data_IF_670635462934
#
_entry.id   IF_670635462934
#
_cell.length_a   1.000
_cell.length_b   1.000
_cell.length_c   1.000
_cell.angle_alpha   90.00
_cell.angle_beta   90.00
_cell.angle_gamma   90.00
#
_symmetry.space_group_name_H-M   'P 1'
#
loop_
_entity.id
_entity.type
_entity.pdbx_description
1 polymer ?
#
# COMPACT_ATOMS: atom_id res chain seq x y z
N UNK A 1 7.15 67.52 -32.16
CA UNK A 1 7.76 65.76 -32.69
C UNK A 1 8.84 65.74 -31.52
N UNK A 2 8.43 64.44 -31.16
CA UNK A 2 8.60 62.96 -32.04
C UNK A 2 7.92 62.03 -31.67
N UNK A 3 6.75 60.89 -32.18
CA UNK A 3 6.25 60.38 -32.12
C UNK A 3 7.13 59.04 -32.48
N UNK A 4 6.86 57.99 -31.12
CA UNK A 4 7.78 56.36 -30.91
C UNK A 4 6.48 55.71 -31.38
N UNK A 5 6.65 54.97 -32.41
CA UNK A 5 5.97 53.87 -33.04
C UNK A 5 5.12 53.42 -32.75
N UNK A 6 3.69 52.73 -32.31
CA UNK A 6 3.23 51.73 -32.28
C UNK A 6 4.29 50.44 -33.36
N UNK A 7 4.25 49.66 -32.67
CA UNK A 7 5.11 48.16 -33.37
C UNK A 7 3.13 47.58 -33.69
N UNK A 8 3.04 47.64 -35.05
CA UNK A 8 1.65 46.54 -35.59
C UNK A 8 1.87 45.47 -35.83
N UNK A 9 1.81 44.02 -35.38
CA UNK A 9 2.17 42.94 -35.46
C UNK A 9 1.47 42.90 -36.96
N UNK A 10 2.03 42.13 -37.94
CA UNK A 10 1.66 41.55 -39.06
C UNK A 10 0.60 40.60 -38.86
N UNK A 11 -0.48 40.52 -40.14
CA UNK A 11 -1.74 39.53 -40.29
C UNK A 11 -1.25 38.30 -40.19
N UNK A 12 -0.76 37.34 -39.90
CA UNK A 12 -0.80 35.86 -40.03
C UNK A 12 -2.36 35.66 -39.38
N UNK A 13 -3.30 34.83 -40.08
CA UNK A 13 -4.39 34.52 -39.56
C UNK A 13 -4.75 33.40 -38.21
N UNK A 14 -4.93 34.42 -36.77
CA UNK A 14 -4.73 34.11 -35.90
C UNK A 14 -5.95 32.96 -35.42
N UNK A 15 -5.49 31.86 -35.35
CA UNK A 15 -6.53 31.12 -34.46
C UNK A 15 -7.57 31.74 -33.65
N UNK A 16 -8.84 31.74 -33.57
CA UNK A 16 -8.91 32.76 -32.56
C UNK A 16 -8.71 32.17 -31.16
N UNK A 17 -8.72 33.42 -30.27
CA UNK A 17 -7.83 32.75 -29.16
C UNK A 17 -9.04 32.49 -28.03
N UNK A 18 -8.81 30.72 -28.24
CA UNK A 18 -10.24 30.55 -27.56
C UNK A 18 -9.99 30.25 -25.57
N UNK A 19 -8.40 30.40 -25.65
CA UNK A 19 -8.65 30.74 -23.57
C UNK A 19 -9.09 31.74 -23.12
N UNK A 20 -8.76 33.06 -24.00
CA UNK A 20 -10.17 34.61 -23.53
C UNK A 20 -11.16 34.24 -23.72
N UNK A 21 -11.92 33.02 -24.38
CA UNK A 21 -13.33 33.06 -24.71
C UNK A 21 -13.88 32.55 -23.46
N UNK A 22 -12.86 31.48 -22.68
CA UNK A 22 -13.11 31.00 -21.52
C UNK A 22 -14.04 31.41 -20.40
N UNK A 23 -14.47 31.37 -19.60
CA UNK A 23 -15.45 31.98 -18.88
C UNK A 23 -14.13 31.78 -17.39
N UNK A 24 -14.35 32.98 -16.35
CA UNK A 24 -13.21 32.89 -15.09
C UNK A 24 -13.86 31.99 -14.43
N UNK A 25 -14.20 30.89 -14.24
CA UNK A 25 -14.82 29.72 -13.52
C UNK A 25 -13.95 28.95 -14.34
N UNK A 26 -14.32 28.53 -15.78
CA UNK A 26 -13.37 27.22 -16.46
C UNK A 26 -11.50 27.73 -16.37
N UNK A 27 -11.41 29.13 -16.29
CA UNK A 27 -9.99 29.64 -15.98
C UNK A 27 -9.69 29.08 -14.74
N UNK A 28 -10.25 29.18 -13.76
CA UNK A 28 -10.30 28.93 -12.58
C UNK A 28 -10.47 27.11 -12.45
N UNK A 29 -10.99 26.80 -12.74
CA UNK A 29 -10.75 25.56 -12.97
C UNK A 29 -9.75 24.43 -13.48
N UNK A 30 -9.33 25.04 -14.35
CA UNK A 30 -8.00 24.83 -15.24
C UNK A 30 -6.59 25.17 -13.97
N UNK A 31 -6.58 26.13 -13.68
CA UNK A 31 -5.69 26.78 -12.94
C UNK A 31 -5.46 25.88 -11.53
N UNK A 32 -6.58 24.81 -10.96
CA UNK A 32 -6.72 23.96 -9.93
C UNK A 32 -6.03 22.93 -10.31
N UNK A 33 -5.51 22.65 -11.68
CA UNK A 33 -4.38 21.57 -11.82
C UNK A 33 -3.07 21.91 -11.95
N UNK A 34 -2.90 22.93 -12.04
CA UNK A 34 -1.46 23.23 -11.94
C UNK A 34 -0.95 23.79 -10.87
N UNK A 35 0.66 23.11 -10.19
CA UNK A 35 1.24 23.69 -9.05
C UNK A 35 1.20 25.06 -9.15
N UNK A 36 1.15 25.54 -8.11
CA UNK A 36 0.98 26.81 -7.88
C UNK A 36 1.76 27.97 -8.30
N UNK A 37 2.98 27.66 -8.62
CA UNK A 37 3.92 28.20 -9.27
C UNK A 37 4.06 28.45 -10.90
N UNK A 38 3.02 27.69 -11.15
CA UNK A 38 2.96 27.42 -12.45
C UNK A 38 0.82 28.36 -12.63
N UNK A 39 0.46 28.37 -12.06
CA UNK A 39 -0.67 29.38 -11.98
C UNK A 39 -0.34 31.01 -12.04
N UNK A 40 0.82 30.96 -11.07
CA UNK A 40 1.06 32.26 -10.68
C UNK A 40 1.61 33.07 -12.25
N UNK A 41 2.63 31.84 -12.81
CA UNK A 41 3.00 31.95 -14.13
C UNK A 41 2.27 32.80 -15.39
N UNK A 42 1.71 32.05 -15.35
CA UNK A 42 -0.07 32.41 -16.17
C UNK A 42 -0.02 33.84 -16.60
N UNK A 43 0.16 34.71 -15.70
CA UNK A 43 0.27 36.37 -15.27
C UNK A 43 0.44 37.15 -16.67
N UNK A 44 1.41 36.48 -17.26
CA UNK A 44 1.90 36.84 -18.19
C UNK A 44 1.23 37.15 -19.31
N UNK A 45 0.45 36.29 -19.37
CA UNK A 45 -0.65 36.08 -20.61
C UNK A 45 -1.81 37.35 -20.85
N UNK A 46 -2.16 37.85 -19.60
CA UNK A 46 -2.68 39.61 -19.48
C UNK A 46 -3.31 39.96 -17.99
N UNK A 47 -3.55 40.54 -17.75
CA UNK A 47 -3.79 41.13 -16.77
C UNK A 47 -5.32 40.62 -15.57
N UNK A 48 -6.19 39.93 -16.58
CA UNK A 48 -7.40 39.45 -16.19
C UNK A 48 -6.26 37.79 -14.92
N UNK A 49 -4.80 37.16 -15.77
CA UNK A 49 -4.91 35.93 -15.10
C UNK A 49 -4.44 36.36 -13.63
N UNK A 50 -3.87 37.33 -13.18
CA UNK A 50 -3.81 38.28 -11.94
C UNK A 50 -4.54 37.82 -10.97
N UNK A 51 -5.74 38.13 -11.45
CA UNK A 51 -7.13 38.04 -10.21
C UNK A 51 -7.65 37.02 -10.47
N UNK A 52 -7.19 35.72 -11.21
CA UNK A 52 -8.20 34.25 -11.51
C UNK A 52 -6.78 33.35 -10.45
N UNK A 53 -5.95 33.76 -10.43
CA UNK A 53 -4.93 33.05 -9.72
C UNK A 53 -4.89 32.81 -8.27
N UNK A 54 -5.51 34.65 -7.86
CA UNK A 54 -5.46 34.79 -6.65
C UNK A 54 -6.60 34.40 -6.10
N UNK A 55 -7.75 34.24 -6.60
CA UNK A 55 -8.97 33.88 -6.36
C UNK A 55 -9.03 31.92 -6.92
N UNK A 56 -8.46 31.26 -7.41
CA UNK A 56 -8.34 29.78 -7.32
C UNK A 56 -8.64 29.39 -6.02
N UNK A 57 -9.39 28.05 -5.82
CA UNK A 57 -9.56 27.22 -4.05
C UNK A 57 -8.70 26.37 -4.15
N UNK A 58 -7.46 26.56 -5.16
CA UNK A 58 -6.34 25.09 -4.85
C UNK A 58 -4.93 26.10 -4.69
N UNK A 59 -4.49 25.34 -3.94
CA UNK A 59 -2.80 25.87 -3.35
C UNK A 59 -2.18 24.50 -3.52
N UNK A 60 -1.15 24.60 -4.43
CA UNK A 60 -0.37 22.73 -4.53
C UNK A 60 1.41 23.50 -4.60
N UNK A 61 1.79 23.33 -3.50
CA UNK A 61 3.26 23.61 -3.64
C UNK A 61 4.22 22.19 -3.19
N UNK A 62 4.97 22.38 -4.45
CA UNK A 62 5.87 21.44 -3.93
C UNK A 62 7.04 21.43 -4.03
N UNK A 63 8.42 21.15 -3.25
CA UNK A 63 9.66 21.51 -3.25
C UNK A 63 10.79 21.51 -4.81
N UNK A 64 9.78 20.25 -5.28
CA UNK A 64 10.18 19.79 -6.57
C UNK A 64 10.12 20.82 -7.78
N UNK A 65 9.00 21.71 -7.17
CA UNK A 65 8.56 22.83 -8.56
C UNK A 65 9.86 24.13 -8.16
N UNK A 66 11.01 23.91 -7.54
CA UNK A 66 12.38 24.73 -6.95
C UNK A 66 13.47 24.18 -7.35
N UNK A 67 13.76 22.78 -7.73
CA UNK A 67 15.18 22.31 -8.38
C UNK A 67 15.41 23.29 -8.93
N UNK A 68 16.88 22.80 -8.16
CA UNK A 68 17.79 24.11 -8.55
C UNK A 68 17.34 25.48 -8.22
N UNK A 69 16.89 26.16 -7.03
CA UNK A 69 16.86 27.24 -6.39
C UNK A 69 16.89 26.90 -5.12
N UNK A 70 17.83 27.65 -4.19
CA UNK A 70 17.71 27.90 -2.91
C UNK A 70 16.74 27.92 -2.10
N UNK A 71 16.50 28.10 -0.75
CA UNK A 71 15.61 27.34 0.01
C UNK A 71 14.91 28.76 0.03
N UNK A 72 15.53 29.92 0.26
CA UNK A 72 15.06 31.53 0.51
C UNK A 72 14.32 31.85 -0.45
N UNK A 73 14.17 31.55 -1.78
CA UNK A 73 13.56 31.56 -3.01
C UNK A 73 12.16 31.15 -2.60
N UNK A 74 12.45 29.85 -2.47
CA UNK A 74 11.15 28.93 -2.21
C UNK A 74 10.14 29.18 -1.22
N UNK A 75 10.90 29.69 -0.16
CA UNK A 75 10.43 30.26 1.33
C UNK A 75 9.55 32.15 0.86
N UNK A 76 10.37 32.81 -0.11
CA UNK A 76 9.60 34.07 -0.07
C UNK A 76 8.28 34.12 -1.44
N UNK A 77 8.78 33.67 -2.25
CA UNK A 77 7.40 32.76 -3.63
C UNK A 77 6.66 32.36 -2.56
N UNK A 78 6.85 31.35 -1.31
CA UNK A 78 5.36 30.81 -0.86
C UNK A 78 4.75 31.65 -0.08
N UNK A 79 5.45 32.06 0.62
CA UNK A 79 5.05 33.57 1.51
C UNK A 79 4.17 34.20 0.78
N UNK A 80 4.76 34.93 -0.17
CA UNK A 80 4.25 36.12 -1.28
C UNK A 80 3.01 35.66 -1.67
N UNK A 81 3.10 33.84 -2.07
CA UNK A 81 1.69 33.79 -2.74
C UNK A 81 0.62 33.61 -2.01
N UNK A 82 0.76 32.94 -0.21
CA UNK A 82 0.07 32.94 0.56
C UNK A 82 -1.01 34.06 0.81
N UNK A 83 -0.01 35.40 1.02
CA UNK A 83 -0.41 36.50 1.15
C UNK A 83 -0.94 37.47 -0.18
N UNK A 84 -0.95 36.79 -1.20
CA UNK A 84 -1.67 37.31 -2.43
C UNK A 84 -3.33 36.72 -2.31
N UNK A 85 -2.83 35.53 -1.67
CA UNK A 85 -4.12 34.70 -1.63
C UNK A 85 -4.97 35.17 -1.44
N UNK A 86 -6.49 35.00 -2.33
CA UNK A 86 -8.01 35.93 -1.63
C UNK A 86 -9.06 34.88 -2.19
N UNK A 87 -9.07 33.49 -2.01
CA UNK A 87 -9.93 32.43 -1.95
C UNK A 87 -10.48 32.64 -0.49
N UNK A 88 -12.13 32.94 -0.50
CA UNK A 88 -12.54 32.34 0.63
C UNK A 88 -12.55 31.54 0.95
N UNK A 89 -12.63 30.09 0.42
CA UNK A 89 -12.21 28.84 0.94
C UNK A 89 -11.44 28.65 -0.04
N UNK A 90 -10.54 27.15 0.38
CA UNK A 90 -9.89 26.73 -0.13
C UNK A 90 -10.61 24.85 -0.36
N UNK A 91 -10.33 24.30 -1.57
CA UNK A 91 -10.70 22.98 -1.48
C UNK A 91 -9.72 22.22 -1.45
N UNK A 92 -8.58 22.27 -1.86
CA UNK A 92 -7.47 21.71 -2.13
C UNK A 92 -6.43 22.55 -1.89
N UNK A 93 -5.35 22.09 -0.52
CA UNK A 93 -4.01 22.66 0.19
C UNK A 93 -3.11 21.67 -0.03
N UNK A 94 -1.95 21.49 -0.68
CA UNK A 94 -1.00 20.61 -0.72
C UNK A 94 0.39 21.44 -0.52
N UNK A 95 1.15 21.05 0.68
CA UNK A 95 2.37 21.93 0.75
C UNK A 95 3.62 20.93 1.21
N UNK A 96 4.02 20.61 0.29
CA UNK A 96 5.11 19.10 0.38
C UNK A 96 6.84 19.71 0.17
N UNK A 97 7.33 20.04 1.21
CA UNK A 97 8.59 20.89 1.39
C UNK A 97 9.75 19.58 2.25
N UNK A 98 9.69 18.72 1.44
CA UNK A 98 11.03 17.53 1.95
C UNK A 98 12.26 17.75 1.72
N UNK A 99 12.86 17.62 2.43
CA UNK A 99 14.41 17.81 2.72
C UNK A 99 15.29 17.41 1.91
N UNK A 100 15.51 17.77 0.50
CA UNK A 100 15.92 17.17 -0.36
C UNK A 100 17.74 17.85 -0.06
N UNK A 101 18.25 18.60 1.18
CA UNK A 101 19.27 18.79 0.92
C UNK A 101 20.18 18.75 2.60
N UNK A 102 21.05 17.96 2.83
CA UNK A 102 21.55 18.26 4.63
C UNK A 102 22.31 19.16 5.24
N UNK A 103 22.21 20.78 4.01
CA UNK A 103 22.57 21.92 4.60
C UNK A 103 21.76 23.53 4.40
N UNK A 104 20.34 22.76 4.72
CA UNK A 104 19.67 23.86 4.83
C UNK A 104 18.56 23.43 6.06
N UNK A 105 18.13 25.32 6.57
CA UNK A 105 18.12 25.56 8.08
C UNK A 105 16.28 24.86 7.60
N UNK A 106 15.81 24.47 8.88
CA UNK A 106 14.48 23.84 9.06
C UNK A 106 12.99 24.67 8.65
N UNK A 107 12.47 24.68 7.86
CA UNK A 107 11.37 24.84 7.39
C UNK A 107 10.28 25.14 8.41
N UNK A 108 10.41 24.53 9.78
CA UNK A 108 9.25 24.28 10.56
C UNK A 108 8.58 25.45 11.20
N UNK A 109 9.04 26.92 11.16
CA UNK A 109 8.58 28.10 11.47
C UNK A 109 7.99 28.98 10.59
N UNK A 110 8.84 28.51 9.21
CA UNK A 110 7.58 28.77 8.21
C UNK A 110 6.33 27.95 7.67
N UNK A 111 6.33 26.89 7.65
CA UNK A 111 5.39 26.23 7.81
C UNK A 111 4.76 25.92 8.89
N UNK A 112 5.10 26.75 9.93
CA UNK A 112 4.02 26.77 11.08
C UNK A 112 2.88 27.70 10.25
N UNK A 113 3.55 28.58 10.16
CA UNK A 113 3.19 30.33 9.87
C UNK A 113 2.02 29.86 8.19
N UNK A 114 2.72 29.11 7.87
CA UNK A 114 1.94 28.96 6.46
C UNK A 114 0.68 28.05 6.68
N UNK A 115 0.79 26.96 7.45
CA UNK A 115 -0.46 25.70 8.10
C UNK A 115 -1.34 26.95 8.18
N UNK A 116 -1.05 28.09 9.48
CA UNK A 116 -1.82 28.95 10.18
C UNK A 116 -2.93 29.85 9.33
N UNK A 117 -2.01 30.29 7.79
CA UNK A 117 -2.97 30.86 7.12
C UNK A 117 -3.69 30.36 6.25
N UNK A 118 -3.35 28.78 5.59
CA UNK A 118 -3.97 28.24 4.95
C UNK A 118 -5.46 27.57 5.86
N UNK A 119 -5.34 26.85 7.11
CA UNK A 119 -6.37 26.63 7.68
C UNK A 119 -7.40 28.25 8.10
N UNK A 120 -6.90 28.98 7.99
CA UNK A 120 -8.14 30.30 7.64
C UNK A 120 -8.99 30.36 6.66
N UNK A 121 -8.95 29.58 6.16
CA UNK A 121 -9.66 29.18 4.60
C UNK A 121 -11.03 28.02 4.35
N UNK A 122 -10.96 27.05 5.90
CA UNK A 122 -11.12 26.00 6.06
C UNK A 122 -11.63 25.21 4.59
N UNK A 123 -9.80 24.31 4.57
CA UNK A 123 -10.15 23.40 3.21
C UNK A 123 -10.79 22.27 3.50
N UNK A 124 -10.76 21.66 2.28
CA UNK A 124 -11.78 20.65 1.70
C UNK A 124 -10.62 19.47 2.25
N UNK A 125 -10.01 19.13 1.94
CA UNK A 125 -8.12 18.64 1.75
C UNK A 125 -7.34 19.13 2.20
N UNK A 126 -6.70 18.96 3.45
CA UNK A 126 -5.37 19.36 3.64
C UNK A 126 -4.27 18.33 3.59
N UNK A 127 -3.60 18.20 2.88
CA UNK A 127 -1.75 17.29 2.41
C UNK A 127 -0.42 18.04 2.57
N UNK A 128 0.04 17.80 3.75
CA UNK A 128 1.18 18.59 4.72
C UNK A 128 2.14 17.40 4.90
N UNK A 129 3.38 17.93 4.11
CA UNK A 129 4.68 16.85 3.76
C UNK A 129 5.85 17.40 4.11
N UNK A 130 6.41 17.01 5.37
CA UNK A 130 7.68 18.05 5.79
C UNK A 130 9.32 16.68 5.33
N UNK A 131 8.54 16.07 4.92
CA UNK A 131 9.79 15.00 4.61
C UNK A 131 10.23 14.60 6.17
N UNK A 132 11.37 13.55 6.17
CA UNK A 132 11.81 13.10 7.57
C UNK A 132 12.78 14.21 8.07
N UNK A 133 11.94 14.79 9.05
CA UNK A 133 13.13 15.48 9.71
C UNK A 133 13.67 15.05 11.50
N UNK A 134 14.96 14.29 11.42
CA UNK A 134 14.90 13.97 12.95
C UNK A 134 15.08 14.67 13.81
N UNK A 135 15.31 16.01 13.89
CA UNK A 135 15.40 16.80 14.97
C UNK A 135 14.77 18.42 15.18
N UNK A 136 13.79 18.62 14.69
CA UNK A 136 12.92 19.13 15.01
C UNK A 136 10.98 18.84 15.05
N UNK A 137 10.78 19.18 15.66
CA UNK A 137 9.22 18.47 15.18
C UNK A 137 8.22 19.50 14.93
N UNK A 138 7.75 19.42 14.07
CA UNK A 138 6.57 20.35 13.58
C UNK A 138 5.02 19.80 14.12
N UNK A 139 4.53 20.48 14.87
CA UNK A 139 3.31 20.63 15.50
C UNK A 139 2.45 20.97 14.21
N UNK A 140 1.64 20.18 14.35
CA UNK A 140 0.19 20.74 13.54
C UNK A 140 -0.90 21.75 14.50
N UNK A 141 -1.17 23.11 14.07
CA UNK A 141 -1.57 24.13 14.87
C UNK A 141 -3.11 23.33 14.68
N UNK A 142 -3.49 22.81 15.65
CA UNK A 142 -5.41 22.28 15.93
C UNK A 142 -5.92 23.26 16.18
N UNK A 143 -5.97 24.45 15.29
CA UNK A 143 -7.07 25.72 15.82
C UNK A 143 -8.78 25.07 15.37
N UNK A 144 -9.51 24.53 16.28
CA UNK A 144 -10.94 24.26 16.62
C UNK A 144 -11.10 24.12 15.70
N UNK A 145 -12.68 24.66 15.29
CA UNK A 145 -13.78 25.38 14.30
C UNK A 145 -13.17 25.61 12.81
N UNK A 146 -11.63 25.62 12.82
CA UNK A 146 -11.71 25.57 11.65
C UNK A 146 -11.59 24.94 10.66
N UNK A 147 -11.67 23.88 10.84
CA UNK A 147 -11.53 22.39 10.04
C UNK A 147 -12.92 21.87 9.86
N UNK A 148 -14.31 22.57 10.15
CA UNK A 148 -15.31 22.25 9.80
C UNK A 148 -15.85 21.86 8.57
N UNK A 149 -15.19 22.06 7.68
CA UNK A 149 -15.12 21.41 6.05
C UNK A 149 -14.29 20.42 5.88
N UNK A 150 -13.09 19.88 6.52
CA UNK A 150 -12.56 19.18 6.18
C UNK A 150 -12.66 17.46 6.00
N UNK A 151 -12.65 17.14 5.10
CA UNK A 151 -13.26 15.82 4.69
C UNK A 151 -11.50 14.72 4.62
N UNK A 152 -10.58 15.90 4.18
CA UNK A 152 -9.30 14.55 4.00
C UNK A 152 -7.93 15.47 4.56
N UNK A 153 -7.33 14.84 5.46
CA UNK A 153 -6.44 14.86 6.25
C UNK A 153 -4.74 14.08 5.70
N UNK A 154 -3.63 14.55 5.12
CA UNK A 154 -3.16 13.68 4.98
C UNK A 154 -1.66 14.52 5.45
N UNK A 155 -0.59 13.90 6.64
CA UNK A 155 0.17 14.21 7.49
C UNK A 155 1.86 13.37 6.86
N UNK A 156 2.94 13.97 6.84
CA UNK A 156 3.53 13.65 6.49
C UNK A 156 5.13 14.24 7.22
N UNK A 157 5.58 13.17 7.86
CA UNK A 157 6.80 13.98 8.89
C UNK A 157 6.64 14.91 9.71
N UNK A 158 5.63 14.97 10.26
CA UNK A 158 4.88 15.92 11.82
C UNK A 158 4.83 15.32 13.01
N UNK A 159 4.95 16.05 14.35
CA UNK A 159 4.88 15.49 15.54
C UNK A 159 3.26 15.67 15.55
N UNK A 160 2.95 14.41 16.58
CA UNK A 160 1.71 14.73 16.80
C UNK A 160 1.51 14.35 18.21
N UNK A 161 1.34 15.13 19.35
CA UNK A 161 1.00 15.77 20.21
C UNK A 161 -0.30 14.63 20.67
N UNK A 162 -0.96 14.45 21.99
CA UNK A 162 -1.78 14.43 22.80
C UNK A 162 -3.14 14.79 21.99
N UNK A 163 -2.94 15.55 22.25
CA UNK A 163 -4.12 17.11 21.70
C UNK A 163 -4.78 16.76 20.44
N UNK A 164 -3.92 16.24 19.50
CA UNK A 164 -4.84 15.60 18.25
C UNK A 164 -5.32 14.74 18.23
N UNK A 165 -5.25 13.85 19.11
CA UNK A 165 -6.20 12.29 18.96
C UNK A 165 -7.54 13.10 19.80
N UNK A 166 -7.02 13.61 20.79
CA UNK A 166 -8.61 14.04 21.39
C UNK A 166 -9.41 14.76 20.60
N UNK A 167 -9.02 15.84 19.64
CA UNK A 167 -9.53 16.73 18.91
C UNK A 167 -9.90 16.47 17.44
N UNK A 168 -10.01 15.47 17.33
CA UNK A 168 -10.02 14.75 15.75
C UNK A 168 -11.33 14.86 15.57
N UNK A 169 -12.35 14.65 16.65
CA UNK A 169 -13.95 14.63 16.26
C UNK A 169 -14.58 16.01 16.77
N UNK A 170 -14.35 16.76 17.75
CA UNK A 170 -14.50 18.01 17.31
C UNK A 170 -13.78 18.96 16.37
N UNK A 171 -13.03 19.05 16.52
CA UNK A 171 -11.80 19.65 15.43
C UNK A 171 -12.75 19.55 13.70
N UNK A 172 -11.87 18.60 13.53
CA UNK A 172 -13.03 17.92 12.09
C UNK A 172 -14.02 17.44 12.23
N UNK A 173 -15.24 17.67 12.78
CA UNK A 173 -16.25 16.47 12.65
C UNK A 173 -17.10 15.98 11.39
N UNK A 174 -16.36 16.14 10.11
CA UNK A 174 -16.92 15.57 8.61
C UNK A 174 -15.65 14.69 8.25
N UNK A 175 -14.60 14.36 8.80
CA UNK A 175 -13.53 13.82 8.30
C UNK A 175 -13.13 12.73 8.19
N UNK A 176 -13.39 12.08 6.71
CA UNK A 176 -13.61 10.86 6.69
C UNK A 176 -12.16 10.30 5.97
N UNK A 177 -11.36 10.62 5.36
CA UNK A 177 -10.67 10.26 5.12
C UNK A 177 -8.85 10.92 6.27
N UNK A 178 -8.09 9.77 6.83
CA UNK A 178 -6.81 10.01 7.54
C UNK A 178 -5.78 9.28 6.59
N UNK A 179 -4.79 9.79 6.95
CA UNK A 179 -3.11 9.72 6.26
C UNK A 179 -2.26 10.02 7.45
N UNK A 180 -1.65 9.45 7.89
CA UNK A 180 -0.92 9.29 8.84
C UNK A 180 0.45 9.37 7.79
N UNK A 181 2.22 9.56 7.82
CA UNK A 181 2.69 9.28 6.99
C UNK A 181 4.31 9.57 8.17
N UNK A 182 4.91 8.85 7.97
CA UNK A 182 6.60 9.31 8.83
C UNK A 182 6.33 9.98 10.36
N UNK A 183 4.82 9.85 10.83
CA UNK A 183 4.51 10.45 11.94
C UNK A 183 5.14 10.17 12.92
N UNK A 184 5.33 11.20 14.13
CA UNK A 184 5.69 10.75 15.30
C UNK A 184 4.00 10.86 16.40
N UNK A 185 4.31 9.54 17.04
CA UNK A 185 2.41 10.16 17.45
C UNK A 185 2.89 10.04 19.02
N UNK A 186 2.61 10.93 19.74
CA UNK A 186 2.40 11.10 21.35
C UNK A 186 0.88 10.40 21.98
N UNK A 187 0.16 9.66 21.17
CA UNK A 187 -0.91 9.84 21.39
C UNK A 187 -1.05 8.12 21.45
N UNK A 188 -1.71 7.07 22.32
CA UNK A 188 -2.34 5.70 22.27
C UNK A 188 -3.59 5.49 21.41
N UNK A 189 -4.35 6.00 20.95
CA UNK A 189 -5.34 6.16 20.60
C UNK A 189 -6.26 6.94 19.55
N UNK A 190 -6.17 6.64 18.30
CA UNK A 190 -7.32 7.19 17.48
C UNK A 190 -8.79 7.10 17.61
N UNK A 191 -9.52 8.10 17.75
CA UNK A 191 -11.05 7.91 18.44
C UNK A 191 -11.79 8.78 17.06
N UNK A 192 -12.56 8.45 16.19
CA UNK A 192 -13.59 9.06 15.50
C UNK A 192 -14.76 8.58 14.85
N UNK A 193 -15.76 9.01 14.92
CA UNK A 193 -16.97 8.46 14.67
C UNK A 193 -17.54 8.92 12.94
N UNK A 194 -16.54 9.83 12.52
CA UNK A 194 -17.08 10.04 10.86
C UNK A 194 -15.88 9.42 10.47
N UNK A 195 -14.93 8.72 10.42
CA UNK A 195 -13.42 8.44 9.76
C UNK A 195 -14.14 7.35 9.02
N UNK A 196 -13.71 7.24 7.43
CA UNK A 196 -14.01 6.07 6.77
C UNK A 196 -12.74 5.23 6.11
N UNK A 197 -12.10 6.12 6.04
CA UNK A 197 -10.14 5.54 5.36
C UNK A 197 -9.35 5.66 6.66
N UNK A 198 -8.85 5.12 6.63
CA UNK A 198 -7.34 5.16 7.67
C UNK A 198 -6.19 4.81 7.25
N UNK A 199 -4.76 5.19 7.21
CA UNK A 199 -3.68 5.10 6.72
C UNK A 199 -2.52 5.30 7.25
N UNK A 200 -2.06 4.47 8.43
CA UNK A 200 -0.89 4.90 9.07
C UNK A 200 0.83 4.40 8.35
N UNK A 201 1.29 4.86 8.38
CA UNK A 201 2.60 4.72 7.50
C UNK A 201 4.04 4.73 8.40
N UNK A 202 4.67 4.09 8.63
CA UNK A 202 6.40 4.63 9.06
C UNK A 202 6.21 5.26 10.14
N UNK A 203 4.57 5.21 10.86
CA UNK A 203 4.79 6.24 12.12
C UNK A 203 5.13 5.44 13.74
N UNK A 204 5.79 6.59 14.73
CA UNK A 204 6.38 5.96 15.68
C UNK A 204 5.50 6.53 16.97
N UNK A 205 5.63 5.60 18.00
CA UNK A 205 5.13 6.06 19.11
C UNK A 205 6.05 6.09 20.78
N UNK A 206 6.79 6.78 21.33
CA UNK A 206 7.37 6.43 22.75
C UNK A 206 6.25 6.51 23.54
N UNK A 207 5.05 7.09 23.67
CA UNK A 207 4.13 6.59 24.53
C UNK A 207 3.74 5.36 25.04
N UNK A 208 3.12 5.00 24.04
CA UNK A 208 2.51 3.24 23.75
C UNK A 208 2.99 2.35 22.92
N UNK A 209 2.61 1.45 23.70
CA UNK A 209 3.30 0.35 22.72
C UNK A 209 2.23 -0.56 21.91
N UNK A 210 1.46 0.01 22.08
CA UNK A 210 -0.42 -0.80 21.73
C UNK A 210 -0.71 1.01 20.96
N UNK A 211 -1.07 0.72 19.69
CA UNK A 211 -2.04 1.67 19.02
C UNK A 211 -3.58 1.33 19.11
N UNK A 212 -4.43 2.00 19.68
CA UNK A 212 -5.90 1.68 19.73
C UNK A 212 -6.48 2.58 19.02
N UNK A 213 -7.14 1.90 18.02
CA UNK A 213 -8.33 2.34 16.81
C UNK A 213 -10.02 2.21 17.49
N UNK A 214 -11.05 3.11 17.82
CA UNK A 214 -11.79 3.02 17.51
C UNK A 214 -12.32 4.27 16.55
N UNK A 215 -13.15 3.84 15.75
CA UNK A 215 -13.75 3.91 14.45
C UNK A 215 -14.97 3.15 13.85
N UNK A 216 -15.96 3.42 14.35
CA UNK A 216 -16.93 2.15 13.73
C UNK A 216 -17.33 2.49 12.77
N UNK A 217 -17.42 3.34 11.98
CA UNK A 217 -17.84 3.91 10.66
C UNK A 217 -16.02 3.74 9.45
N UNK A 218 -15.44 2.88 10.22
CA UNK A 218 -14.29 2.28 9.20
C UNK A 218 -14.28 1.28 7.99
N UNK A 219 -14.14 1.99 6.58
CA UNK A 219 -14.30 0.89 6.01
C UNK A 219 -13.11 0.48 5.28
N UNK A 220 -12.11 0.85 5.57
CA UNK A 220 -10.61 0.81 4.87
C UNK A 220 -9.67 1.06 5.82
N UNK A 221 -8.57 0.23 6.13
CA UNK A 221 -7.71 0.32 7.03
C UNK A 221 -6.39 -0.30 6.18
N UNK A 222 -5.21 1.03 6.41
CA UNK A 222 -3.89 0.07 5.62
C UNK A 222 -2.99 0.93 7.18
N UNK A 223 -2.35 -0.20 7.04
CA UNK A 223 -1.02 -0.08 8.71
C UNK A 223 0.23 -0.77 7.92
N UNK A 224 1.28 0.38 8.16
CA UNK A 224 2.40 -0.11 7.22
C UNK A 224 3.50 0.02 8.39
N UNK A 225 4.24 -0.77 9.23
CA UNK A 225 5.26 -0.41 10.32
C UNK A 225 6.39 -1.19 9.61
N UNK A 226 7.87 -0.79 9.12
CA UNK A 226 8.70 -1.19 8.48
C UNK A 226 9.82 -1.29 9.44
N UNK A 227 9.70 -0.76 10.86
CA UNK A 227 10.54 -0.61 11.86
C UNK A 227 9.94 -0.91 13.25
N UNK A 228 10.33 -0.85 13.90
CA UNK A 228 10.36 -1.07 15.81
C UNK A 228 8.96 -0.45 16.21
N UNK A 229 8.34 0.23 15.57
CA UNK A 229 6.97 0.74 16.49
C UNK A 229 6.06 0.11 16.59
N UNK A 230 5.07 0.37 17.80
CA UNK A 230 3.79 -0.21 18.53
C UNK A 230 3.92 -1.75 18.61
N UNK A 231 5.02 -1.97 19.22
CA UNK A 231 5.87 -3.54 20.09
C UNK A 231 4.88 -4.41 20.02
N UNK A 232 3.35 -4.09 21.00
CA UNK A 232 2.52 -4.83 21.69
C UNK A 232 1.65 -5.11 21.20
N UNK A 233 1.37 -4.44 19.69
CA UNK A 233 0.39 -4.72 18.44
C UNK A 233 -0.53 -3.35 18.33
N UNK A 234 -2.07 -3.61 17.62
CA UNK A 234 -2.89 -2.89 17.64
C UNK A 234 -4.29 -3.52 18.18
N UNK A 235 -5.12 -2.72 18.76
CA UNK A 235 -6.31 -2.92 19.45
C UNK A 235 -7.48 -2.23 18.40
N UNK A 236 -7.85 -3.12 17.64
CA UNK A 236 -9.09 -2.34 16.42
C UNK A 236 -10.55 -2.84 17.22
N UNK A 237 -10.99 -1.27 17.02
CA UNK A 237 -12.96 -1.58 17.27
C UNK A 237 -13.57 -0.51 16.36
N UNK A 238 -13.68 -0.92 15.20
CA UNK A 238 -14.04 -0.53 13.54
C UNK A 238 -15.36 -0.89 13.53
N UNK A 239 -16.40 -1.47 14.23
CA UNK A 239 -17.14 -1.97 14.21
C UNK A 239 -17.73 -3.45 12.98
N UNK A 240 -18.63 -2.96 11.98
CA UNK A 240 -18.64 -4.25 11.03
C UNK A 240 -18.63 -3.55 9.59
N UNK A 241 -18.07 -2.39 9.92
CA UNK A 241 -17.86 -1.64 8.48
C UNK A 241 -17.11 -1.57 7.62
N UNK A 242 -15.59 -2.42 8.44
CA UNK A 242 -14.75 -2.49 7.81
C UNK A 242 -14.35 -3.49 6.70
N UNK A 243 -14.70 -3.08 5.43
CA UNK A 243 -14.09 -3.83 4.58
C UNK A 243 -12.96 -4.54 3.69
N UNK A 244 -12.17 -3.46 3.99
CA UNK A 244 -10.75 -3.75 3.21
C UNK A 244 -9.74 -3.61 4.74
N UNK A 245 -8.56 -4.37 4.88
CA UNK A 245 -7.88 -4.17 5.42
C UNK A 245 -6.24 -4.91 5.09
N UNK A 246 -5.23 -3.72 5.32
CA UNK A 246 -3.59 -4.22 4.80
C UNK A 246 -3.04 -3.41 6.02
N UNK A 247 -2.45 -5.07 6.36
CA UNK A 247 -1.66 -4.65 7.44
C UNK A 247 -0.37 -5.10 6.91
N UNK A 248 0.93 -4.62 7.26
CA UNK A 248 2.57 -5.06 7.64
C UNK A 248 2.55 -5.05 8.76
N UNK A 249 3.08 -6.47 9.67
CA UNK A 249 4.34 -6.53 10.60
C UNK A 249 5.25 -7.07 10.55
N UNK A 250 6.13 -6.17 10.10
CA UNK A 250 7.67 -6.12 9.67
C UNK A 250 8.17 -6.16 10.95
N UNK A 251 9.42 -6.63 11.92
CA UNK A 251 9.84 -6.60 12.94
C UNK A 251 9.21 -7.08 14.56
N UNK A 252 9.62 -6.63 15.58
CA UNK A 252 9.01 -6.96 16.79
C UNK A 252 7.86 -7.27 17.48
N UNK A 253 6.79 -6.82 16.52
CA UNK A 253 5.48 -7.41 16.91
C UNK A 253 5.26 -8.47 17.85
N UNK A 254 4.97 -8.68 18.56
CA UNK A 254 4.52 -10.31 19.27
C UNK A 254 3.62 -10.75 18.64
N UNK A 255 3.62 -12.48 18.67
CA UNK A 255 3.42 -13.38 18.00
C UNK A 255 1.90 -13.25 18.31
N UNK A 256 1.37 -13.09 19.79
CA UNK A 256 0.13 -12.41 20.42
C UNK A 256 -0.27 -11.06 20.35
N UNK A 257 0.96 -10.40 19.82
CA UNK A 257 -0.02 -9.36 19.27
C UNK A 257 -0.26 -9.11 17.94
N UNK A 258 0.04 -9.86 16.81
CA UNK A 258 -0.63 -10.45 15.56
C UNK A 258 -1.79 -11.07 15.43
N UNK A 259 -1.56 -12.34 16.85
CA UNK A 259 -2.63 -12.88 16.79
C UNK A 259 -4.41 -12.41 17.36
N UNK A 260 -4.16 -11.25 18.16
CA UNK A 260 -5.21 -10.39 18.85
C UNK A 260 -5.50 -9.69 17.31
N UNK A 261 -4.70 -8.64 16.57
CA UNK A 261 -5.05 -8.07 15.64
C UNK A 261 -5.49 -8.69 15.02
N UNK A 262 -5.69 -10.05 14.04
CA UNK A 262 -6.52 -11.09 13.01
C UNK A 262 -7.63 -11.32 13.37
N UNK A 263 -7.86 -11.50 14.63
CA UNK A 263 -8.85 -11.97 15.41
C UNK A 263 -9.87 -10.44 15.40
N UNK A 264 -9.28 -9.13 14.93
CA UNK A 264 -10.15 -7.75 14.90
C UNK A 264 -10.25 -7.87 13.60
N UNK A 265 -10.10 -8.69 12.45
CA UNK A 265 -10.29 -8.39 11.26
C UNK A 265 -11.72 -9.27 10.29
N UNK A 266 -12.18 -9.68 11.48
CA UNK A 266 -13.17 -11.09 10.97
C UNK A 266 -14.00 -10.71 9.98
N UNK A 267 -14.32 -9.16 10.21
CA UNK A 267 -16.08 -8.76 9.22
C UNK A 267 -15.36 -8.49 8.01
N UNK A 268 -14.04 -8.67 7.42
CA UNK A 268 -13.41 -7.56 6.03
C UNK A 268 -13.92 -8.86 5.36
N UNK A 269 -14.17 -7.66 3.80
CA UNK A 269 -14.14 -8.70 2.99
C UNK A 269 -12.20 -8.69 1.86
N UNK A 270 -12.02 -7.75 1.84
CA UNK A 270 -10.34 -7.93 1.57
C UNK A 270 -9.06 -8.15 2.47
N UNK A 271 -8.35 -8.88 2.70
CA UNK A 271 -7.55 -9.08 3.79
C UNK A 271 -6.47 -9.26 2.86
N UNK A 272 -5.21 -7.79 3.48
CA UNK A 272 -3.97 -8.29 2.73
C UNK A 272 -3.11 -8.25 4.07
N UNK A 273 -2.41 -8.97 4.25
CA UNK A 273 -1.21 -9.48 5.13
C UNK A 273 0.12 -9.38 4.81
N UNK A 274 1.04 -9.07 5.50
CA UNK A 274 2.69 -8.65 5.12
C UNK A 274 3.36 -9.20 6.54
N UNK A 275 4.12 -9.73 6.72
CA UNK A 275 4.72 -10.41 7.43
C UNK A 275 4.43 -11.41 8.63
N UNK A 276 3.35 -11.71 8.52
CA UNK A 276 2.52 -12.27 9.67
C UNK A 276 3.33 -13.79 10.11
N UNK A 277 3.88 -14.26 11.19
CA UNK A 277 4.17 -15.31 11.83
C UNK A 277 3.09 -16.70 11.51
N UNK A 278 3.56 -17.83 11.19
CA UNK A 278 2.49 -19.02 11.23
C UNK A 278 2.03 -19.31 12.96
N UNK A 279 2.80 -18.60 13.89
CA UNK A 279 2.22 -19.08 15.87
C UNK A 279 1.22 -18.00 15.75
N UNK A 280 1.07 -17.13 14.83
CA UNK A 280 -0.01 -16.26 15.44
C UNK A 280 -1.49 -16.86 14.78
N UNK A 281 -1.24 -17.58 14.12
CA UNK A 281 -2.32 -18.11 13.25
C UNK A 281 -2.70 -19.70 13.27
N UNK A 282 -1.40 -19.77 14.50
CA UNK A 282 -1.83 -21.51 15.12
C UNK A 282 -1.97 -21.51 16.69
N UNK A 283 -2.24 -19.78 16.95
CA UNK A 283 -2.19 -20.35 19.00
C UNK A 283 -3.51 -20.63 19.08
N UNK A 284 -2.92 -21.91 20.36
CA UNK A 284 -3.51 -22.52 20.77
C UNK A 284 -4.85 -21.88 22.04
N UNK A 285 -4.36 -20.49 22.26
CA UNK A 285 -4.84 -19.51 23.61
C UNK A 285 -6.42 -19.51 22.67
N UNK A 286 -6.70 -19.77 21.81
CA UNK A 286 -7.98 -18.97 20.80
C UNK A 286 -8.57 -20.48 21.06
N UNK A 287 -9.81 -20.74 21.72
CA UNK A 287 -11.25 -21.59 21.77
C UNK A 287 -11.93 -20.43 20.59
N UNK A 288 -11.74 -19.20 20.86
CA UNK A 288 -12.74 -18.31 20.18
C UNK A 288 -12.31 -17.69 18.95
N UNK A 289 -11.67 -18.40 18.33
CA UNK A 289 -11.01 -17.69 16.75
C UNK A 289 -11.87 -17.19 15.72
N UNK A 290 -12.10 -16.13 15.26
CA UNK A 290 -13.50 -15.14 14.66
C UNK A 290 -13.67 -16.54 13.42
N UNK A 291 -14.52 -17.06 13.12
CA UNK A 291 -15.11 -16.94 11.29
C UNK A 291 -14.87 -16.14 9.99
N UNK A 292 -14.04 -15.99 9.66
CA UNK A 292 -14.32 -14.95 8.60
C UNK A 292 -15.14 -15.20 7.43
N UNK A 293 -16.88 -15.20 7.65
CA UNK A 293 -17.54 -15.54 6.40
C UNK A 293 -17.55 -14.78 5.58
N UNK A 294 -17.19 -13.18 5.96
CA UNK A 294 -17.13 -12.13 4.70
C UNK A 294 -16.06 -12.26 4.20
N UNK A 295 -14.71 -12.69 4.03
CA UNK A 295 -13.62 -12.63 3.19
C UNK A 295 -14.08 -13.25 2.20
N UNK A 296 -13.47 -12.27 1.09
CA UNK A 296 -13.77 -12.67 -0.49
C UNK A 296 -12.13 -13.13 -1.15
N UNK A 297 -11.23 -12.26 -0.20
CA UNK A 297 -10.31 -12.00 -0.95
C UNK A 297 -8.72 -11.95 -0.12
N UNK A 298 -8.15 -12.89 0.02
CA UNK A 298 -6.81 -12.95 0.87
C UNK A 298 -5.97 -12.84 0.08
N UNK A 299 -4.93 -11.95 0.45
CA UNK A 299 -3.06 -11.88 0.12
C UNK A 299 -2.42 -11.96 0.99
N UNK A 300 -1.51 -13.43 1.19
CA UNK A 300 -0.59 -13.26 1.73
C UNK A 300 1.11 -12.65 1.49
N UNK A 301 1.45 -12.09 2.17
CA UNK A 301 2.82 -11.23 1.32
C UNK A 301 4.09 -11.60 2.56
N UNK A 302 5.16 -12.25 2.32
CA UNK A 302 5.92 -12.72 2.79
C UNK A 302 6.05 -13.34 4.72
N UNK A 303 4.62 -13.65 4.53
CA UNK A 303 4.09 -14.46 5.66
C UNK A 303 4.99 -16.01 5.81
N UNK A 304 5.02 -16.08 7.20
CA UNK A 304 5.34 -17.76 7.50
C UNK A 304 6.79 -17.34 6.90
N UNK A 305 7.62 -16.53 7.35
CA UNK A 305 8.94 -16.45 6.84
C UNK A 305 9.82 -16.80 8.34
N UNK A 306 9.83 -16.69 9.57
CA UNK A 306 10.56 -17.19 10.93
C UNK A 306 10.78 -18.76 10.29
N UNK A 307 11.83 -18.88 11.35
CA UNK A 307 12.92 -20.27 11.50
C UNK A 307 11.93 -21.15 12.20
N UNK A 308 11.35 -20.66 13.11
CA UNK A 308 10.52 -21.04 14.09
C UNK A 308 8.96 -21.77 13.47
N UNK A 309 8.54 -21.53 12.38
CA UNK A 309 7.78 -21.61 11.54
C UNK A 309 7.14 -23.24 10.78
N UNK A 310 7.93 -24.00 11.77
CA UNK A 310 8.11 -25.53 11.71
C UNK A 310 6.91 -26.16 10.62
N UNK A 311 5.78 -25.53 11.29
CA UNK A 311 4.14 -25.78 10.75
C UNK A 311 3.49 -24.74 9.99
N UNK A 312 3.84 -23.73 9.07
CA UNK A 312 3.66 -22.95 8.14
C UNK A 312 2.49 -23.29 6.78
N UNK A 313 2.01 -24.76 6.68
CA UNK A 313 1.51 -25.10 6.07
C UNK A 313 0.11 -25.52 7.01
N UNK A 314 0.26 -25.96 7.96
CA UNK A 314 -0.51 -26.08 9.14
C UNK A 314 -1.36 -24.81 9.03
N UNK A 315 -0.82 -23.61 9.61
CA UNK A 315 -0.93 -22.62 9.68
C UNK A 315 -2.02 -21.80 8.82
N UNK A 316 -1.53 -21.90 7.37
CA UNK A 316 -2.10 -21.54 6.43
C UNK A 316 -3.71 -22.58 6.22
N UNK A 317 -3.40 -24.24 5.88
CA UNK A 317 -4.71 -24.87 6.28
C UNK A 317 -5.96 -24.17 7.22
N UNK A 318 -5.29 -24.57 8.52
CA UNK A 318 -6.36 -23.93 9.58
C UNK A 318 -6.87 -22.62 9.45
N UNK A 319 -6.04 -21.45 8.65
CA UNK A 319 -6.92 -20.02 8.53
C UNK A 319 -7.76 -20.02 7.30
N UNK A 320 -7.52 -20.78 6.50
CA UNK A 320 -8.56 -20.90 5.08
C UNK A 320 -9.66 -22.17 5.62
N UNK A 321 -9.76 -22.96 6.43
CA UNK A 321 -10.96 -23.35 7.23
C UNK A 321 -11.75 -22.35 7.78
N UNK A 322 -11.10 -21.68 8.42
CA UNK A 322 -12.29 -20.06 9.03
C UNK A 322 -12.63 -19.05 8.04
N UNK A 323 -12.16 -19.55 6.32
CA UNK A 323 -12.39 -18.65 5.44
C UNK A 323 -13.09 -19.11 4.58
N UNK A 324 -14.36 -19.81 4.95
CA UNK A 324 -15.26 -20.65 4.21
C UNK A 324 -15.72 -20.24 2.60
N UNK A 325 -15.68 -19.16 2.22
CA UNK A 325 -16.70 -17.76 1.29
C UNK A 325 -15.36 -17.70 0.72
N UNK A 326 -14.49 -18.25 0.68
CA UNK A 326 -13.01 -17.23 0.09
C UNK A 326 -12.81 -17.80 -1.39
N UNK A 327 -13.11 -16.50 -2.17
CA UNK A 327 -13.00 -16.48 -4.08
C UNK A 327 -11.63 -16.20 -4.73
N UNK A 328 -10.76 -15.42 -3.82
CA UNK A 328 -9.34 -15.26 -3.87
C UNK A 328 -8.19 -15.45 -3.28
N UNK A 329 -7.26 -16.28 -3.71
CA UNK A 329 -6.36 -16.11 -2.76
C UNK A 329 -5.04 -16.00 -3.56
N UNK A 330 -4.47 -14.75 -3.12
CA UNK A 330 -2.72 -14.42 -2.99
C UNK A 330 -1.84 -14.81 -2.03
N UNK A 331 -1.07 -15.71 -2.96
CA UNK A 331 -0.02 -15.65 -1.89
C UNK A 331 1.28 -15.20 -2.33
N UNK A 332 2.05 -14.67 -2.08
CA UNK A 332 3.32 -13.69 -2.80
C UNK A 332 4.49 -13.90 -1.53
N UNK A 333 5.72 -14.21 -2.37
CA UNK A 333 6.96 -14.12 -1.72
C UNK A 333 6.96 -15.33 -0.67
N UNK A 334 6.52 -16.35 -0.87
CA UNK A 334 6.13 -17.73 -0.01
C UNK A 334 7.03 -18.70 -0.33
N UNK A 335 7.26 -19.33 1.27
CA UNK A 335 8.10 -20.22 1.13
C UNK A 335 9.68 -20.33 0.54
N UNK A 336 10.16 -18.38 0.50
CA UNK A 336 11.40 -18.51 -0.34
C UNK A 336 12.21 -18.27 1.37
N UNK A 337 12.83 -18.89 1.65
CA UNK A 337 14.12 -18.84 2.40
C UNK A 337 15.17 -18.18 2.02
N UNK A 338 15.35 -16.58 2.46
CA UNK A 338 16.30 -15.85 2.37
C UNK A 338 17.46 -16.05 3.18
N UNK A 339 18.21 -16.90 2.79
CA UNK A 339 19.16 -17.58 3.41
C UNK A 339 20.56 -16.96 2.67
N UNK A 340 20.73 -15.97 3.57
CA UNK A 340 21.97 -15.18 3.72
C UNK A 340 22.83 -15.01 2.37
N UNK A 341 22.78 -13.58 1.83
CA UNK A 341 24.03 -12.88 1.60
C UNK A 341 24.34 -12.00 2.08
N UNK A 342 24.69 -11.87 3.33
CA UNK A 342 26.21 -11.93 4.44
C UNK A 342 27.01 -12.40 4.03
N UNK A 343 28.01 -12.02 2.73
CA UNK A 343 29.61 -12.02 2.60
C UNK A 343 29.79 -12.17 3.94
N UNK A 344 29.99 -13.35 4.67
CA UNK A 344 31.18 -13.37 5.77
C UNK A 344 32.02 -14.38 4.90
N UNK A 345 33.34 -13.87 4.87
CA UNK A 345 34.62 -14.44 4.28
C UNK A 345 34.43 -15.45 5.48
N UNK A 346 34.26 -16.75 5.27
CA UNK A 346 34.46 -18.04 5.93
C UNK A 346 34.52 -19.14 5.11
N UNK A 347 35.20 -20.11 4.74
CA UNK A 347 35.00 -21.15 4.06
C UNK A 347 33.97 -22.12 4.31
N UNK A 348 33.66 -22.17 4.96
CA UNK A 348 32.53 -23.03 5.46
C UNK A 348 30.79 -22.93 5.11
N UNK A 349 31.01 -23.49 4.56
CA UNK A 349 29.07 -23.24 4.17
C UNK A 349 28.62 -23.69 5.06
N UNK A 350 27.44 -22.97 5.61
CA UNK A 350 26.17 -23.46 6.35
C UNK A 350 25.15 -24.35 5.50
N UNK A 351 25.48 -25.77 5.86
CA UNK A 351 24.67 -26.73 5.71
C UNK A 351 23.35 -26.72 6.73
N UNK A 352 22.67 -25.41 6.08
CA UNK A 352 20.69 -25.60 6.86
C UNK A 352 20.25 -26.67 6.36
N UNK A 353 19.96 -27.26 6.59
CA UNK A 353 18.77 -28.39 6.21
C UNK A 353 17.61 -27.43 5.96
N UNK A 354 17.26 -27.25 4.63
CA UNK A 354 16.06 -26.85 4.71
C UNK A 354 14.59 -27.71 5.37
N UNK A 355 14.52 -26.75 6.44
CA UNK A 355 13.08 -27.48 7.13
C UNK A 355 12.29 -27.94 6.42
N UNK A 356 12.08 -28.68 5.50
CA UNK A 356 10.96 -29.72 4.62
C UNK A 356 9.47 -29.09 4.90
N UNK A 357 8.58 -28.66 4.50
CA UNK A 357 6.93 -28.73 4.75
C UNK A 357 6.42 -29.90 4.75
N UNK A 358 6.48 -30.60 6.22
CA UNK A 358 5.86 -31.74 6.31
C UNK A 358 4.31 -31.66 6.09
N UNK A 359 4.01 -31.51 4.95
CA UNK A 359 2.68 -32.23 4.37
C UNK A 359 1.65 -33.25 4.66
N UNK A 360 1.57 -33.19 6.16
CA UNK A 360 -0.15 -34.06 6.57
C UNK A 360 -0.91 -33.86 5.59
N UNK A 361 -1.21 -35.09 5.60
CA UNK A 361 -2.72 -35.44 4.24
C UNK A 361 -3.91 -35.16 5.13
N UNK A 362 -4.10 -34.45 5.95
CA UNK A 362 -5.40 -34.31 7.43
C UNK A 362 -5.71 -32.92 7.17
N UNK A 363 -4.97 -32.03 7.23
CA UNK A 363 -5.19 -30.56 7.71
C UNK A 363 -5.58 -29.32 6.84
N UNK A 364 -5.75 -29.61 5.27
CA UNK A 364 -6.31 -28.54 4.41
C UNK A 364 -7.88 -28.70 4.07
N UNK A 365 -8.29 -27.74 3.76
CA UNK A 365 -9.94 -27.32 3.49
C UNK A 365 -10.11 -27.62 2.14
N UNK A 366 -11.29 -27.99 1.67
CA UNK A 366 -12.01 -27.88 0.43
C UNK A 366 -11.95 -26.80 0.43
N UNK A 367 -11.86 -25.93 -0.90
CA UNK A 367 -11.98 -24.76 -1.16
C UNK A 367 -12.95 -24.25 -2.18
N UNK A 368 -13.84 -24.66 -1.58
CA UNK A 368 -15.45 -24.91 -2.86
C UNK A 368 -15.62 -23.76 -3.29
N UNK A 369 -15.56 -22.69 -2.72
CA UNK A 369 -15.27 -21.06 -3.22
C UNK A 369 -14.45 -20.43 -4.21
N UNK A 370 -13.24 -20.93 -4.13
CA UNK A 370 -12.03 -20.50 -4.44
C UNK A 370 -12.42 -20.47 -6.09
N UNK A 371 -11.83 -19.51 -6.71
CA UNK A 371 -12.13 -19.05 -8.48
C UNK A 371 -10.76 -18.53 -8.66
N UNK A 372 -10.14 -18.05 -8.19
CA UNK A 372 -8.66 -17.43 -8.13
C UNK A 372 -7.75 -17.73 -7.59
N UNK A 373 -6.55 -18.71 -8.14
CA UNK A 373 -5.34 -18.62 -8.08
C UNK A 373 -4.14 -17.68 -8.28
N UNK A 374 -3.43 -17.12 -7.19
CA UNK A 374 -1.83 -15.97 -7.14
C UNK A 374 -0.76 -16.83 -6.41
N UNK A 375 0.21 -17.35 -7.62
CA UNK A 375 1.54 -17.38 -6.72
C UNK A 375 2.52 -16.51 -7.09
N UNK A 376 2.75 -15.53 -6.74
CA UNK A 376 3.89 -14.86 -7.01
C UNK A 376 5.06 -14.93 -6.24
N UNK A 377 6.40 -15.08 -6.82
CA UNK A 377 7.75 -15.03 -6.41
C UNK A 377 7.77 -15.89 -5.04
N UNK A 378 6.83 -17.16 -5.62
CA UNK A 378 6.82 -18.64 -4.84
C UNK A 378 8.04 -19.19 -5.15
N UNK A 379 8.36 -20.53 -3.94
CA UNK A 379 9.28 -21.46 -4.05
C UNK A 379 8.23 -22.80 -4.33
N UNK A 380 9.20 -22.96 -5.48
CA UNK A 380 7.72 -24.54 -6.23
C UNK A 380 9.03 -25.46 -6.31
N UNK A 381 10.21 -25.53 -5.73
CA UNK A 381 11.13 -26.27 -6.22
C UNK A 381 11.30 -28.01 -6.07
N UNK A 382 9.83 -27.92 -4.88
CA UNK A 382 9.91 -28.96 -4.42
C UNK A 382 8.65 -29.76 -5.31
N UNK A 383 9.29 -30.13 -6.42
CA UNK A 383 8.00 -30.55 -7.49
C UNK A 383 6.64 -29.96 -7.30
N UNK A 384 6.84 -29.20 -7.26
CA UNK A 384 5.10 -28.32 -7.53
C UNK A 384 4.53 -29.23 -6.38
N UNK A 385 4.63 -29.59 -5.26
CA UNK A 385 3.94 -30.65 -4.01
C UNK A 385 2.96 -29.14 -3.73
N UNK A 386 3.33 -27.57 -2.98
CA UNK A 386 2.34 -27.00 -2.78
C UNK A 386 0.80 -26.83 -4.14
N UNK A 387 1.32 -27.11 -5.25
CA UNK A 387 0.57 -26.10 -6.32
C UNK A 387 -0.09 -27.52 -6.50
N UNK A 388 0.30 -28.70 -6.55
CA UNK A 388 -0.80 -29.79 -6.45
C UNK A 388 -1.90 -29.83 -5.16
N UNK A 389 -1.10 -29.26 -3.96
CA UNK A 389 -2.67 -29.16 -3.36
C UNK A 389 -3.65 -28.13 -3.30
N UNK A 390 -3.08 -27.45 -3.64
CA UNK A 390 -4.02 -25.71 -4.04
C UNK A 390 -4.90 -26.24 -4.97
N UNK A 391 -4.82 -27.45 -5.98
CA UNK A 391 -5.36 -27.52 -7.40
C UNK A 391 -6.24 -29.35 -6.95
N UNK A 392 -5.76 -29.64 -5.89
CA UNK A 392 -6.51 -30.84 -5.37
C UNK A 392 -7.81 -30.23 -4.66
N UNK A 393 -7.71 -29.52 -3.86
CA UNK A 393 -8.47 -28.68 -3.24
C UNK A 393 -9.65 -27.78 -3.62
N UNK A 394 -9.31 -27.02 -4.57
CA UNK A 394 -10.30 -26.09 -5.37
C UNK A 394 -11.13 -26.92 -6.43
N UNK A 395 -11.78 -27.32 -6.46
CA UNK A 395 -12.47 -27.69 -7.46
C UNK A 395 -13.02 -27.03 -8.39
N UNK A 396 -13.49 -25.94 -7.90
CA UNK A 396 -14.02 -24.74 -8.70
C UNK A 396 -13.41 -24.08 -9.23
N UNK A 397 -12.21 -23.88 -8.84
CA UNK A 397 -10.73 -23.09 -9.53
C UNK A 397 -10.97 -22.42 -11.42
N UNK A 398 -11.11 -21.09 -11.28
CA UNK A 398 -11.49 -21.03 -12.88
C UNK A 398 -10.36 -19.95 -13.10
N UNK A 399 -9.08 -19.48 -12.70
CA UNK A 399 -7.67 -18.41 -13.10
C UNK A 399 -6.83 -19.55 -11.91
N UNK A 400 -5.57 -19.55 -12.38
CA UNK A 400 -4.48 -19.62 -11.96
C UNK A 400 -3.39 -18.90 -12.60
N UNK A 401 -3.02 -18.30 -11.26
CA UNK A 401 -1.69 -17.33 -12.22
C UNK A 401 -0.29 -17.57 -11.23
N UNK A 402 0.76 -17.90 -11.81
CA UNK A 402 2.13 -18.09 -11.36
C UNK A 402 2.99 -17.46 -12.49
N UNK A 403 3.57 -16.29 -11.35
CA UNK A 403 4.11 -15.33 -11.40
C UNK A 403 5.90 -15.46 -11.08
N UNK A 404 6.60 -15.10 -11.44
CA UNK A 404 8.02 -14.74 -10.79
C UNK A 404 8.50 -16.07 -9.99
N UNK A 405 8.28 -17.32 -10.02
CA UNK A 405 8.27 -18.47 -9.06
C UNK A 405 9.51 -18.86 -9.30
N UNK A 406 10.37 -19.64 -8.07
CA UNK A 406 11.33 -20.35 -8.37
C UNK A 406 10.70 -21.71 -8.69
N UNK A 407 11.20 -22.35 -9.77
CA UNK A 407 10.87 -23.66 -10.43
C UNK A 407 12.05 -24.55 -10.11
N UNK A 408 11.83 -26.01 -10.07
CA UNK A 408 12.95 -26.86 -9.91
C UNK A 408 14.32 -27.15 -10.69
N UNK A 409 15.29 -27.33 -10.52
CA UNK A 409 16.31 -27.47 -11.58
C UNK A 409 16.18 -28.41 -12.70
N UNK A 410 15.88 -28.82 -13.30
CA UNK A 410 15.67 -29.49 -14.33
C UNK A 410 17.10 -31.04 -14.37
N UNK A 411 16.58 -32.08 -14.27
CA UNK A 411 17.84 -32.84 -14.16
C UNK A 411 18.74 -32.88 -15.35
N UNK A 412 20.34 -32.12 -14.82
CA UNK A 412 21.56 -32.66 -15.85
C UNK A 412 21.04 -33.45 -16.54
N UNK A 413 20.82 -34.30 -17.91
CA UNK A 413 21.36 -34.99 -18.86
C UNK A 413 22.92 -35.18 -18.33
N UNK A 414 23.57 -36.11 -18.07
CA UNK A 414 24.49 -36.58 -17.93
C UNK A 414 24.43 -37.79 -18.67
N UNK A 415 25.44 -37.64 -19.69
CA UNK A 415 25.68 -37.79 -20.90
C UNK A 415 25.96 -39.16 -20.72
N UNK A 416 25.44 -40.95 -20.34
CA UNK A 416 25.72 -41.82 -19.91
C UNK A 416 24.25 -42.80 -19.70
N UNK A 417 24.36 -43.66 -21.05
CA UNK A 417 23.35 -44.74 -21.17
C UNK A 417 21.83 -44.69 -20.48
N UNK A 418 21.03 -44.14 -21.44
CA UNK A 418 19.60 -44.43 -21.34
C UNK A 418 19.22 -45.25 -20.32
N UNK A 419 19.00 -44.92 -19.11
CA UNK A 419 18.13 -45.44 -18.14
C UNK A 419 16.49 -44.17 -18.26
N UNK A 420 15.30 -45.04 -19.70
CA UNK A 420 14.27 -44.28 -19.60
C UNK A 420 14.23 -44.08 -17.69
N UNK A 421 14.20 -42.78 -16.96
CA UNK A 421 13.32 -42.28 -16.04
C UNK A 421 12.23 -42.46 -16.76
N UNK A 422 11.23 -42.74 -17.28
CA UNK A 422 9.65 -43.03 -17.04
C UNK A 422 9.75 -42.19 -15.56
N UNK A 423 9.24 -40.82 -16.05
CA UNK A 423 8.51 -39.71 -15.30
C UNK A 423 7.19 -41.04 -15.04
N UNK A 424 7.39 -41.92 -13.96
CA UNK A 424 6.33 -42.77 -14.03
C UNK A 424 4.99 -42.30 -13.19
N UNK A 425 4.19 -42.35 -14.27
CA UNK A 425 2.56 -42.30 -14.30
C UNK A 425 2.16 -43.04 -13.41
N UNK A 426 2.64 -43.26 -12.28
CA UNK A 426 1.92 -44.13 -10.88
C UNK A 426 1.63 -42.82 -9.76
N UNK A 427 1.43 -41.92 -10.11
CA UNK A 427 -0.16 -41.51 -9.04
C UNK A 427 -0.62 -40.71 -9.93
N UNK A 428 -1.68 -41.35 -10.51
CA UNK A 428 -3.11 -40.65 -10.93
C UNK A 428 -3.40 -39.76 -10.00
N UNK A 429 -3.04 -38.50 -9.54
CA UNK A 429 -3.61 -37.44 -8.85
C UNK A 429 -4.51 -37.23 -9.13
N UNK A 430 -6.12 -37.60 -9.37
CA UNK A 430 -7.54 -36.47 -9.81
C UNK A 430 -7.61 -35.30 -8.89
N UNK A 431 -6.54 -34.38 -10.35
CA UNK A 431 -7.06 -33.08 -9.74
C UNK A 431 -8.13 -32.81 -9.85
N UNK A 432 -8.95 -31.60 -9.21
CA UNK A 432 -10.50 -31.57 -8.71
C UNK A 432 -10.72 -30.39 -10.10
N UNK A 433 -10.05 -29.27 -10.06
CA UNK A 433 -10.09 -28.29 -11.00
C UNK A 433 -10.66 -28.66 -12.41
N UNK A 434 -11.92 -28.87 -12.55
CA UNK A 434 -12.28 -29.26 -13.98
C UNK A 434 -12.96 -27.96 -14.54
N UNK A 435 -13.01 -27.11 -13.79
CA UNK A 435 -13.31 -25.69 -14.23
C UNK A 435 -12.24 -24.42 -14.44
N UNK A 436 -11.06 -25.02 -14.48
CA UNK A 436 -9.82 -24.05 -14.85
C UNK A 436 -10.08 -23.61 -16.49
N UNK A 437 -9.70 -22.28 -16.49
CA UNK A 437 -9.99 -21.65 -18.14
C UNK A 437 -9.24 -20.75 -18.30
N UNK A 438 -8.00 -20.58 -17.19
CA UNK A 438 -7.37 -19.92 -17.74
C UNK A 438 -6.32 -19.88 -16.74
N UNK A 439 -4.92 -19.99 -17.31
CA UNK A 439 -3.52 -20.20 -16.68
C UNK A 439 -2.82 -19.06 -16.92
N UNK A 440 -2.05 -18.72 -16.39
CA UNK A 440 -1.17 -17.34 -16.36
C UNK A 440 0.07 -17.44 -15.92
N UNK A 441 1.39 -17.47 -16.68
CA UNK A 441 2.37 -18.07 -16.59
C UNK A 441 3.43 -16.85 -16.95
N UNK A 442 3.99 -16.20 -15.82
CA UNK A 442 4.77 -14.71 -15.89
C UNK A 442 6.23 -15.22 -15.26
N UNK A 443 7.62 -15.42 -16.49
CA UNK A 443 8.53 -15.73 -15.93
C UNK A 443 9.62 -15.06 -16.28
N UNK A 444 10.80 -14.42 -15.46
CA UNK A 444 12.02 -14.38 -16.00
C UNK A 444 12.77 -14.59 -17.01
N UNK A 445 13.53 -13.66 -17.55
CA UNK A 445 14.13 -14.41 -18.55
C UNK A 445 15.38 -15.60 -18.28
N UNK A 446 15.69 -16.54 -19.16
CA UNK A 446 16.50 -17.59 -18.58
C UNK A 446 15.69 -19.19 -17.08
N UNK A 447 14.31 -18.59 -17.05
CA UNK A 447 13.44 -19.44 -16.42
C UNK A 447 13.44 -21.07 -16.40
N UNK A 448 13.21 -21.94 -16.14
CA UNK A 448 13.41 -23.36 -16.60
C UNK A 448 11.55 -23.55 -15.95
N UNK A 449 10.87 -22.68 -17.47
CA UNK A 449 9.20 -23.10 -17.06
C UNK A 449 9.03 -24.31 -17.89
N UNK A 450 9.09 -25.16 -18.58
CA UNK A 450 9.26 -26.62 -19.03
C UNK A 450 8.39 -27.41 -18.05
N UNK A 451 9.23 -27.76 -17.13
CA UNK A 451 8.97 -28.53 -16.30
C UNK A 451 7.26 -27.99 -15.58
N UNK A 452 7.28 -26.47 -14.91
CA UNK A 452 6.03 -26.59 -14.52
C UNK A 452 4.32 -26.11 -15.75
N UNK A 453 5.26 -25.82 -17.01
CA UNK A 453 4.02 -26.24 -18.62
C UNK A 453 4.21 -27.20 -18.71
N UNK A 454 4.93 -28.65 -18.69
CA UNK A 454 4.70 -30.10 -18.48
C UNK A 454 3.64 -30.48 -17.51
N UNK A 455 3.82 -30.13 -16.28
CA UNK A 455 3.39 -30.21 -15.03
C UNK A 455 1.50 -30.10 -15.32
N UNK A 456 1.01 -28.84 -15.85
CA UNK A 456 0.38 -27.98 -16.07
C UNK A 456 -0.52 -28.71 -17.48
N UNK A 457 0.20 -29.17 -18.25
CA UNK A 457 -0.52 -29.94 -19.22
C UNK A 457 -1.31 -31.66 -18.61
N UNK A 458 -0.55 -32.25 -18.47
CA UNK A 458 -1.25 -32.94 -17.60
C UNK A 458 -2.51 -32.55 -16.92
N UNK A 459 -3.04 -31.56 -16.23
CA UNK A 459 -4.35 -30.94 -15.82
C UNK A 459 -4.79 -30.68 -16.70
N UNK A 460 -4.36 -29.62 -17.86
CA UNK A 460 -4.79 -29.30 -19.24
C UNK A 460 -6.14 -30.01 -19.89
N UNK A 461 -5.43 -31.52 -19.48
CA UNK A 461 -6.18 -33.16 -20.51
C UNK A 461 -7.25 -33.48 -19.70
N UNK A 462 -7.47 -32.84 -18.64
CA UNK A 462 -8.69 -32.67 -17.77
C UNK A 462 -9.90 -31.46 -17.43
N UNK A 463 -8.96 -30.74 -18.15
CA UNK A 463 -9.97 -29.46 -18.09
C UNK A 463 -9.66 -28.89 -19.62
N UNK A 464 -10.26 -29.23 -20.39
CA UNK A 464 -9.95 -28.98 -21.70
C UNK A 464 -10.24 -27.44 -22.22
N UNK A 465 -10.93 -26.86 -21.19
CA UNK A 465 -11.06 -25.45 -21.50
C UNK A 465 -9.90 -24.45 -20.95
N UNK A 466 -8.85 -25.02 -20.79
CA UNK A 466 -7.92 -24.28 -19.68
C UNK A 466 -7.02 -24.05 -21.14
N UNK A 467 -7.14 -22.38 -21.00
CA UNK A 467 -5.75 -21.59 -22.31
C UNK A 467 -4.59 -21.64 -21.08
N UNK A 468 -3.55 -22.07 -21.89
CA UNK A 468 -2.25 -21.33 -21.09
C UNK A 468 -2.04 -20.61 -21.76
N UNK A 469 -1.46 -19.57 -21.02
CA UNK A 469 -0.26 -18.50 -21.68
C UNK A 469 0.64 -17.75 -21.04
N UNK A 470 1.60 -17.66 -21.92
CA UNK A 470 3.15 -17.72 -21.40
C UNK A 470 3.19 -16.50 -21.58
N UNK A 471 4.44 -15.54 -20.68
CA UNK A 471 4.81 -14.02 -20.31
C UNK A 471 6.22 -13.99 -20.18
N UNK A 472 7.03 -13.65 -20.95
CA UNK A 472 8.49 -13.25 -20.56
C UNK A 472 8.56 -12.18 -20.17
N UNK A 473 9.22 -11.55 -19.01
CA UNK A 473 9.33 -10.25 -18.13
C UNK A 473 10.78 -10.48 -17.90
#
# INVERSE_FOLDING_TARGET
MEAAAKRARAGGGSAPDRLSALSDELLRHVLCFLPSRQAVQTTVLSKRWVDLWRSVPAINLDSTDFRGADWGKSKDFTTNLLMLHNAQFLDVVRLWFSYMNRVFSYPGPDMDRWVRRVIKHHPLVLDINIGRSFRHEFQIPLVGSAFGRLKTLRLGGVCLDHSFAERLNSGCPVLEDLVLDYCRNEFDAIRSDTLKNLVVRTCSSNVAGVLIIRAPCLASLSLHFPYYYYRNGLLLAAGNSLARASISSVGDVTERGQAILLRSLFNVTSLELYGFSAVAFLDKALGKFPIFDNLRTLSLNRCFLSERDVHKFKALGRFLQKSPNLEKLNLKNFWYFEGIERKEQSNDKPRLKTVRPVVGPIEFPILENLRTLVLDECDLRDSFRILRHFLRSSPNLEKLTVQCCELPEGSVERKGKAKKTHFQSRNLVRFQCLKLKSTEIIYKKGGKVKELVSFLLDISERAPMNSILLTQV
#
